data_IF_303807474366
#
_entry.id   IF_303807474366
#
_cell.length_a   1.000
_cell.length_b   1.000
_cell.length_c   1.000
_cell.angle_alpha   90.00
_cell.angle_beta   90.00
_cell.angle_gamma   90.00
#
_symmetry.space_group_name_H-M   'P 1'
#
loop_
_entity.id
_entity.type
_entity.pdbx_description
1 polymer ?
#
# COMPACT_ATOMS: atom_id res chain seq x y z
N UNK A 1 28.40 15.04 43.06
CA UNK A 1 27.87 16.30 42.11
C UNK A 1 29.30 16.28 40.62
N UNK A 2 28.25 15.60 39.60
CA UNK A 2 28.80 15.08 38.14
C UNK A 2 28.79 16.60 37.59
N UNK A 3 30.36 17.12 36.60
CA UNK A 3 30.33 18.42 36.20
C UNK A 3 29.48 18.36 35.46
N UNK A 4 28.84 19.95 35.67
CA UNK A 4 27.85 20.85 34.68
C UNK A 4 28.42 20.34 32.69
N UNK A 5 29.51 20.40 32.40
CA UNK A 5 30.29 20.19 31.21
C UNK A 5 29.79 18.58 31.06
N UNK A 6 29.62 17.68 31.71
CA UNK A 6 29.55 16.32 31.59
C UNK A 6 28.17 16.18 31.44
N UNK A 7 27.23 16.83 31.75
CA UNK A 7 25.58 16.93 31.78
C UNK A 7 25.48 17.63 30.22
N UNK A 8 26.36 18.63 29.49
CA UNK A 8 26.08 19.50 28.75
C UNK A 8 26.71 18.23 27.33
N UNK A 9 27.36 17.62 27.46
CA UNK A 9 27.81 16.85 26.78
C UNK A 9 27.13 15.40 26.51
N UNK A 10 26.56 14.78 27.30
CA UNK A 10 25.46 14.11 27.62
C UNK A 10 23.97 14.68 26.64
N UNK A 11 23.76 15.66 27.20
CA UNK A 11 22.72 16.48 26.44
C UNK A 11 22.55 16.62 25.15
N UNK A 12 24.04 17.10 24.47
CA UNK A 12 24.52 16.65 23.33
C UNK A 12 24.71 15.82 22.41
N UNK A 13 25.29 14.79 23.26
CA UNK A 13 24.77 13.41 22.62
C UNK A 13 23.72 12.72 22.50
N UNK A 14 22.64 13.06 23.43
CA UNK A 14 21.09 12.94 23.27
C UNK A 14 20.27 13.54 22.50
N UNK A 15 21.17 14.69 22.12
CA UNK A 15 20.32 15.79 21.01
C UNK A 15 20.60 15.38 19.33
N UNK A 16 21.59 14.10 19.26
CA UNK A 16 21.86 13.52 18.31
C UNK A 16 20.50 12.58 18.05
N UNK A 17 19.36 13.49 17.66
CA UNK A 17 18.06 12.86 17.07
C UNK A 17 18.54 12.08 16.03
N UNK A 18 18.00 10.77 16.74
CA UNK A 18 18.16 8.72 16.30
C UNK A 18 16.94 9.55 14.77
N UNK A 19 17.45 9.89 13.48
CA UNK A 19 16.66 10.23 12.28
C UNK A 19 16.74 8.79 11.76
N UNK A 20 14.89 8.49 11.93
CA UNK A 20 14.38 7.41 11.66
C UNK A 20 14.27 6.96 10.44
N UNK A 21 15.15 5.68 9.86
CA UNK A 21 15.14 5.65 8.50
C UNK A 21 13.93 4.54 7.82
N UNK A 22 13.53 4.33 6.82
CA UNK A 22 13.06 4.07 5.95
C UNK A 22 13.53 2.41 4.98
N UNK A 23 12.99 1.49 5.73
CA UNK A 23 14.07 0.25 5.34
C UNK A 23 13.13 -0.43 3.79
N UNK A 24 14.24 -0.36 2.33
CA UNK A 24 13.65 -0.89 1.73
C UNK A 24 12.16 -2.10 1.67
N UNK A 25 11.17 -1.91 0.63
CA UNK A 25 10.34 -3.17 0.95
C UNK A 25 9.92 -3.72 2.09
N UNK A 26 9.83 -2.09 3.04
CA UNK A 26 9.09 -2.20 4.73
C UNK A 26 8.10 -1.15 4.40
N UNK A 27 6.90 -1.70 5.20
CA UNK A 27 5.82 -0.78 5.50
C UNK A 27 5.98 -0.28 7.05
N UNK A 28 5.91 1.12 6.87
CA UNK A 28 6.26 1.44 8.52
C UNK A 28 4.89 2.70 9.21
N UNK A 29 3.99 1.59 9.70
CA UNK A 29 2.55 2.14 10.08
C UNK A 29 3.03 3.08 11.37
N UNK A 30 2.28 4.74 11.17
CA UNK A 30 2.59 5.43 12.48
C UNK A 30 1.32 5.88 12.69
N UNK A 31 1.52 6.76 13.38
CA UNK A 31 0.51 7.54 14.53
C UNK A 31 1.37 8.60 15.04
N UNK A 32 0.58 9.59 15.23
CA UNK A 32 1.18 11.27 16.00
C UNK A 32 2.09 10.89 17.58
N UNK A 33 2.06 10.03 17.89
CA UNK A 33 3.01 9.26 18.92
C UNK A 33 4.28 8.75 18.83
N UNK A 34 4.56 8.36 17.51
CA UNK A 34 5.88 7.22 17.02
C UNK A 34 6.10 8.60 15.81
N UNK A 35 5.47 9.58 15.31
CA UNK A 35 6.86 10.11 14.79
C UNK A 35 7.75 10.99 15.66
N UNK A 36 9.03 11.00 14.75
CA UNK A 36 10.30 11.30 15.05
C UNK A 36 10.34 13.00 15.21
N UNK A 37 11.04 13.80 16.49
CA UNK A 37 11.13 15.56 16.17
C UNK A 37 12.95 15.31 15.91
N UNK A 38 13.00 15.73 15.23
CA UNK A 38 11.77 16.35 13.42
C UNK A 38 11.42 15.27 13.07
N UNK A 39 10.45 15.45 12.67
CA UNK A 39 8.91 14.53 11.71
C UNK A 39 10.10 14.35 10.30
N UNK A 40 11.05 13.62 10.40
CA UNK A 40 11.96 13.53 8.84
C UNK A 40 12.43 11.66 8.76
N UNK A 41 12.67 11.47 8.14
CA UNK A 41 13.16 10.38 7.56
C UNK A 41 13.79 10.47 6.78
N UNK A 42 14.85 9.30 6.96
CA UNK A 42 16.33 9.24 5.90
C UNK A 42 15.39 7.94 5.23
N UNK A 43 16.01 8.04 3.41
CA UNK A 43 15.73 7.34 2.62
C UNK A 43 16.75 6.48 2.26
N UNK A 44 16.59 5.18 1.57
CA UNK A 44 17.79 5.12 1.21
C UNK A 44 18.15 4.87 -0.30
N UNK A 45 19.07 4.47 -0.80
CA UNK A 45 19.79 4.94 -1.88
C UNK A 45 19.08 3.73 -2.93
N UNK A 46 18.86 4.36 -4.20
CA UNK A 46 18.79 3.17 -5.15
C UNK A 46 18.00 4.38 -6.51
N UNK A 47 18.02 3.48 -7.81
CA UNK A 47 18.00 3.86 -8.89
C UNK A 47 16.99 4.79 -9.35
N UNK A 48 15.64 3.34 -8.64
CA UNK A 48 14.22 3.82 -8.70
C UNK A 48 13.43 3.73 -7.66
N UNK A 49 13.45 4.56 -6.47
CA UNK A 49 12.26 4.27 -5.45
C UNK A 49 11.41 4.80 -5.34
N UNK A 50 10.32 3.99 -4.77
CA UNK A 50 9.07 4.57 -5.77
C UNK A 50 8.73 4.59 -3.72
N UNK A 51 8.35 5.58 -3.15
CA UNK A 51 7.71 6.00 -1.81
C UNK A 51 5.56 6.20 -2.09
N UNK A 52 5.63 5.04 -1.29
CA UNK A 52 4.09 5.71 -1.18
C UNK A 52 3.51 5.98 0.49
N UNK A 53 2.30 6.93 0.43
CA UNK A 53 2.19 7.12 1.70
C UNK A 53 0.66 7.22 1.09
N UNK A 54 -0.25 6.11 2.45
CA UNK A 54 -1.31 5.31 2.94
C UNK A 54 -1.74 6.06 3.88
N UNK A 55 -3.08 7.05 4.34
CA UNK A 55 -3.59 7.20 5.49
C UNK A 55 -4.37 6.37 5.99
N UNK A 56 -4.47 5.92 7.05
CA UNK A 56 -5.20 4.53 7.97
C UNK A 56 -6.17 5.50 9.06
N UNK A 57 -6.78 6.23 9.08
CA UNK A 57 -7.98 7.23 9.30
C UNK A 57 -8.41 7.83 8.50
N UNK A 58 -9.70 8.16 8.97
CA UNK A 58 -10.63 8.89 7.99
C UNK A 58 -10.25 10.39 8.00
N UNK A 59 -9.75 11.21 9.11
CA UNK A 59 -9.56 12.61 9.01
C UNK A 59 -8.19 13.39 8.19
N UNK A 60 -9.00 14.34 7.40
CA UNK A 60 -8.11 15.30 6.15
C UNK A 60 -7.58 16.22 6.73
N UNK A 61 -6.76 15.64 7.72
CA UNK A 61 -5.77 16.92 8.16
C UNK A 61 -5.15 17.51 6.60
N UNK A 62 -4.66 18.78 7.38
CA UNK A 62 -3.51 19.58 6.22
C UNK A 62 -2.03 18.83 6.03
N UNK A 63 -2.45 17.76 6.76
CA UNK A 63 -0.56 17.09 6.48
C UNK A 63 -0.25 16.72 4.87
N UNK A 64 1.27 17.43 5.12
CA UNK A 64 2.07 17.11 3.90
C UNK A 64 3.08 16.87 3.65
N UNK A 65 3.40 15.64 2.66
CA UNK A 65 5.15 15.00 2.59
C UNK A 65 5.98 15.83 1.65
N UNK A 66 6.69 15.66 2.42
CA UNK A 66 8.07 16.33 1.48
C UNK A 66 9.03 15.57 1.06
N UNK A 67 9.69 15.20 -0.28
CA UNK A 67 10.43 14.37 -0.29
C UNK A 67 11.63 14.91 -1.11
N UNK A 68 12.95 14.82 -0.72
CA UNK A 68 14.39 15.08 -1.44
C UNK A 68 14.95 13.81 -1.85
N UNK A 69 15.54 14.34 -3.05
CA UNK A 69 16.50 13.52 -3.23
C UNK A 69 17.99 13.34 -3.05
N UNK A 70 18.20 13.80 -1.95
CA UNK A 70 19.47 15.03 -1.71
C UNK A 70 19.62 14.54 0.04
N UNK A 71 20.91 13.97 0.09
CA UNK A 71 20.76 14.35 2.19
C UNK A 71 21.60 15.18 2.09
N UNK A 72 21.99 16.80 1.71
CA UNK A 72 22.07 17.87 1.95
C UNK A 72 21.14 18.94 2.66
N UNK A 73 19.51 18.00 2.37
CA UNK A 73 18.49 18.69 3.15
C UNK A 73 17.91 17.76 3.95
N UNK A 74 17.90 18.29 5.57
CA UNK A 74 17.59 17.37 6.84
C UNK A 74 16.37 17.35 7.07
N UNK A 75 15.45 18.71 6.37
CA UNK A 75 14.13 18.65 6.55
C UNK A 75 13.40 19.66 5.03
N UNK A 76 12.85 18.60 4.33
CA UNK A 76 12.30 19.16 2.77
C UNK A 76 10.72 20.02 3.55
N UNK A 77 10.65 20.91 3.14
CA UNK A 77 9.33 21.61 3.33
C UNK A 77 9.02 22.11 2.42
N UNK A 78 7.88 23.32 2.63
CA UNK A 78 6.71 24.22 1.31
C UNK A 78 8.19 25.35 1.77
N UNK A 79 9.07 26.10 2.27
CA UNK A 79 9.71 26.86 2.26
C UNK A 79 11.20 26.31 1.85
N UNK A 80 11.48 25.17 2.20
CA UNK A 80 12.96 24.59 1.99
C UNK A 80 13.47 23.92 1.07
N UNK A 81 14.43 23.95 0.85
CA UNK A 81 15.57 23.68 -0.25
C UNK A 81 15.63 23.54 -1.59
N UNK A 82 16.40 23.04 -2.38
CA UNK A 82 16.49 22.96 -4.00
C UNK A 82 16.22 21.20 -4.33
N UNK A 83 15.34 20.74 -5.26
CA UNK A 83 14.94 19.96 -5.35
C UNK A 83 14.30 18.97 -3.90
N UNK A 84 13.22 19.61 -3.01
CA UNK A 84 12.06 19.14 -2.88
C UNK A 84 10.77 19.35 -3.38
N UNK A 85 9.96 18.24 -3.48
CA UNK A 85 8.81 17.83 -3.81
C UNK A 85 7.68 17.25 -2.90
N UNK A 86 6.38 17.35 -3.47
CA UNK A 86 5.04 17.54 -2.06
C UNK A 86 5.05 15.76 -3.17
N UNK A 87 4.85 15.53 -1.96
CA UNK A 87 3.91 13.83 -2.59
C UNK A 87 2.06 14.00 -2.53
N UNK A 88 1.73 14.16 -3.45
CA UNK A 88 0.16 14.68 -3.13
C UNK A 88 -0.48 13.48 -3.14
N UNK A 89 -1.26 13.76 -1.60
CA UNK A 89 -1.84 12.40 -1.35
C UNK A 89 -3.89 12.66 -1.90
N UNK A 90 -4.28 11.80 -2.82
CA UNK A 90 -5.47 11.65 -3.50
C UNK A 90 -6.22 10.76 -3.05
N UNK A 91 -7.82 10.96 -2.05
CA UNK A 91 -8.30 9.57 -1.55
C UNK A 91 -7.53 9.47 -0.64
N UNK A 92 -6.70 9.57 0.12
CA UNK A 92 -5.46 9.29 1.34
C UNK A 92 -4.52 8.07 0.76
N UNK A 93 -4.36 8.20 -0.77
CA UNK A 93 -2.76 7.26 -1.13
C UNK A 93 -2.47 8.19 -1.98
N UNK A 94 -0.75 8.36 -1.62
CA UNK A 94 0.04 9.13 -2.18
C UNK A 94 1.37 9.13 -2.80
N UNK A 95 1.60 8.95 -3.85
CA UNK A 95 2.69 8.20 -4.67
C UNK A 95 3.62 8.89 -5.49
N UNK A 96 5.34 8.47 -4.72
CA UNK A 96 6.01 9.62 -5.29
C UNK A 96 7.75 8.55 -6.29
N UNK A 97 7.69 8.72 -7.52
CA UNK A 97 8.99 8.17 -8.06
C UNK A 97 9.73 8.70 -8.37
N UNK A 98 11.56 8.50 -7.87
CA UNK A 98 12.63 8.85 -9.17
C UNK A 98 13.63 8.11 -8.32
N UNK A 99 14.63 8.89 -8.65
CA UNK A 99 15.82 7.76 -8.63
C UNK A 99 16.75 9.08 -6.86
N UNK A 100 17.24 8.00 -6.14
CA UNK A 100 18.13 8.40 -5.06
C UNK A 100 19.42 7.73 -4.91
N UNK A 101 20.18 8.36 -6.10
CA UNK A 101 21.38 7.70 -5.98
C UNK A 101 22.42 7.71 -4.54
N UNK A 102 22.31 8.87 -3.59
CA UNK A 102 22.77 9.15 -2.37
C UNK A 102 22.06 8.94 -1.54
N UNK A 103 20.68 8.61 -1.54
CA UNK A 103 19.60 8.50 -0.58
C UNK A 103 18.90 9.33 -0.68
N UNK A 104 17.76 9.82 0.76
CA UNK A 104 16.90 11.32 0.60
C UNK A 104 16.34 11.55 1.89
N UNK A 105 15.44 12.53 1.84
CA UNK A 105 14.94 12.55 3.14
C UNK A 105 13.95 12.86 2.85
N UNK A 106 12.75 12.20 3.50
CA UNK A 106 10.88 12.45 3.70
C UNK A 106 10.76 13.02 5.46
N UNK A 107 10.51 14.24 4.84
CA UNK A 107 9.48 14.93 6.39
C UNK A 107 7.75 15.43 6.11
N UNK A 108 7.16 14.97 7.31
CA UNK A 108 5.93 15.42 7.44
C UNK A 108 5.80 16.87 7.82
N UNK A 109 5.31 17.81 7.30
CA UNK A 109 4.83 19.08 7.75
C UNK A 109 3.23 19.18 7.83
N UNK A 110 2.84 19.90 9.06
CA UNK A 110 1.71 20.15 8.96
C UNK A 110 1.32 19.45 10.20
N UNK A 111 -0.32 20.00 10.85
CA UNK A 111 -1.04 20.04 12.30
C UNK A 111 -1.16 18.52 12.05
N UNK A 112 -1.22 17.44 12.60
CA UNK A 112 -1.66 16.30 13.08
C UNK A 112 -2.45 16.18 13.92
N UNK A 113 -3.57 15.44 13.54
CA UNK A 113 -4.27 15.12 15.07
C UNK A 113 -4.52 14.10 15.57
N UNK A 114 -4.85 13.96 16.88
CA UNK A 114 -4.77 13.01 17.48
C UNK A 114 -4.22 11.62 17.46
N UNK A 115 -5.91 11.59 16.57
CA UNK A 115 -5.93 9.92 15.91
C UNK A 115 -5.67 9.95 14.62
N UNK A 116 -4.66 10.89 14.00
CA UNK A 116 -3.94 10.68 12.50
C UNK A 116 -3.17 9.52 12.66
N UNK A 117 -3.65 8.58 11.39
CA UNK A 117 -2.81 7.54 11.34
C UNK A 117 -2.21 7.15 9.50
N UNK A 118 -1.34 6.79 9.49
CA UNK A 118 -0.85 6.44 8.59
C UNK A 118 0.11 5.47 8.19
N UNK A 119 0.87 5.14 7.36
CA UNK A 119 1.35 3.52 6.48
C UNK A 119 2.37 4.82 5.56
N UNK A 120 3.74 4.46 5.59
CA UNK A 120 4.72 4.61 4.55
C UNK A 120 5.54 3.97 4.51
N UNK A 121 6.11 3.69 2.95
CA UNK A 121 6.82 2.73 2.48
C UNK A 121 7.48 3.16 1.02
N UNK A 122 8.81 2.78 1.05
CA UNK A 122 9.63 2.41 0.23
C UNK A 122 10.62 1.57 -0.47
N UNK A 123 9.62 1.05 -1.75
CA UNK A 123 10.49 0.20 -2.73
C UNK A 123 10.65 0.61 -4.20
N UNK A 124 10.99 -0.71 -4.80
CA UNK A 124 11.16 -0.53 -6.35
C UNK A 124 9.88 -0.39 -7.54
N UNK A 125 8.44 -0.70 -6.44
CA UNK A 125 7.15 -0.47 -7.12
C UNK A 125 6.50 -0.09 -6.14
N UNK A 126 5.30 0.58 -5.57
CA UNK A 126 3.40 0.71 -5.36
C UNK A 126 3.86 -0.52 -4.24
N UNK A 127 4.20 -0.21 -2.87
CA UNK A 127 3.75 -1.35 -1.38
C UNK A 127 2.31 -1.07 -1.90
N UNK A 128 1.58 0.25 -1.86
CA UNK A 128 0.42 0.72 -1.09
C UNK A 128 -0.28 1.13 -2.97
N UNK A 129 -1.13 0.31 -3.34
CA UNK A 129 -2.16 0.35 -4.60
C UNK A 129 -3.29 0.19 -4.77
N UNK A 130 -4.21 1.31 -5.05
CA UNK A 130 -5.51 1.25 -5.60
C UNK A 130 -5.66 0.06 -6.74
N UNK A 131 -6.38 -0.99 -6.75
CA UNK A 131 -6.38 -1.80 -8.00
C UNK A 131 -7.30 -1.41 -8.95
N UNK A 132 -6.80 -1.19 -10.09
CA UNK A 132 -7.82 -0.72 -11.15
C UNK A 132 -9.08 -1.69 -11.58
N UNK A 133 -8.83 -2.76 -11.24
CA UNK A 133 -10.00 -3.83 -11.66
C UNK A 133 -10.62 -4.48 -10.06
N UNK A 134 -12.23 -4.50 -10.07
CA UNK A 134 -12.64 -4.45 -8.95
C UNK A 134 -12.50 -6.45 -8.88
N UNK A 135 -13.12 -6.93 -7.22
CA UNK A 135 -13.12 -8.23 -7.74
C UNK A 135 -14.27 -8.62 -8.38
N UNK A 136 -14.28 -10.37 -8.95
CA UNK A 136 -15.41 -10.22 -9.80
C UNK A 136 -16.02 -11.22 -8.89
N UNK A 137 -17.55 -10.77 -9.41
CA UNK A 137 -18.47 -11.50 -8.81
C UNK A 137 -19.12 -13.27 -9.37
N UNK A 138 -19.03 -13.75 -8.94
CA UNK A 138 -18.96 -15.30 -9.98
C UNK A 138 -20.55 -15.97 -9.66
N UNK A 139 -20.92 -16.21 -8.62
CA UNK A 139 -22.01 -16.78 -8.26
C UNK A 139 -22.82 -15.99 -6.93
N UNK A 140 -24.07 -16.40 -6.55
CA UNK A 140 -24.42 -16.00 -5.27
C UNK A 140 -25.92 -16.81 -4.34
N UNK A 141 -26.08 -17.20 -3.47
CA UNK A 141 -27.11 -17.69 -2.46
C UNK A 141 -27.50 -16.77 -2.06
N UNK A 142 -28.69 -17.23 -1.22
CA UNK A 142 -29.47 -16.45 -0.02
C UNK A 142 -28.32 -15.69 1.24
N UNK A 143 -27.07 -16.08 0.99
CA UNK A 143 -26.49 -16.26 2.39
C UNK A 143 -24.41 -16.46 2.16
N UNK A 144 -24.10 -17.01 0.52
CA UNK A 144 -23.30 -17.04 0.24
C UNK A 144 -23.04 -16.39 -0.86
N UNK A 145 -21.64 -15.89 -1.08
CA UNK A 145 -21.11 -15.36 -2.26
C UNK A 145 -19.51 -16.24 -2.89
N UNK A 146 -19.93 -15.92 -4.56
CA UNK A 146 -18.51 -16.33 -4.79
C UNK A 146 -18.00 -15.57 -5.68
N UNK A 147 -16.33 -14.92 -4.81
CA UNK A 147 -15.78 -13.91 -5.62
C UNK A 147 -14.29 -14.16 -5.77
N UNK A 148 -14.21 -13.04 -6.67
CA UNK A 148 -12.42 -13.85 -7.76
C UNK A 148 -11.87 -12.14 -7.35
N UNK A 149 -10.52 -12.60 -6.92
CA UNK A 149 -9.02 -11.48 -6.88
C UNK A 149 -9.40 -11.07 -8.35
N UNK A 150 -8.85 -9.69 -9.21
CA UNK A 150 -8.18 -9.56 -9.95
C UNK A 150 -7.38 -10.54 -10.37
N UNK A 151 -6.99 -10.71 -11.69
CA UNK A 151 -6.27 -11.45 -11.75
C UNK A 151 -4.53 -11.20 -11.65
N UNK A 152 -3.91 -12.11 -11.66
CA UNK A 152 -2.67 -12.48 -11.65
C UNK A 152 -1.99 -12.98 -12.15
N UNK A 153 -0.29 -12.85 -12.32
CA UNK A 153 0.37 -13.73 -13.27
C UNK A 153 -0.47 -14.60 -14.08
N UNK A 154 -0.28 -13.50 -15.85
CA UNK A 154 -1.05 -13.68 -16.77
C UNK A 154 0.14 -15.05 -17.78
N UNK A 155 -0.43 -15.72 -18.52
CA UNK A 155 0.10 -16.78 -19.09
C UNK A 155 1.32 -15.66 -20.01
N UNK A 156 2.50 -16.44 -20.59
CA UNK A 156 2.82 -15.37 -21.57
C UNK A 156 2.57 -16.40 -22.71
N UNK A 157 1.92 -15.77 -23.95
CA UNK A 157 1.52 -16.02 -25.01
C UNK A 157 3.25 -15.47 -26.27
N UNK A 158 3.43 -16.33 -27.18
CA UNK A 158 4.19 -15.90 -28.16
C UNK A 158 3.77 -15.69 -29.30
N UNK A 159 3.58 -14.25 -29.64
CA UNK A 159 2.78 -14.69 -30.74
C UNK A 159 3.43 -14.98 -32.20
N UNK A 160 2.90 -15.79 -33.01
CA UNK A 160 4.20 -16.21 -34.17
C UNK A 160 4.30 -15.18 -35.25
N UNK A 161 5.30 -15.08 -35.42
CA UNK A 161 6.05 -13.65 -36.54
C UNK A 161 6.05 -14.69 -37.54
N UNK A 162 5.36 -13.64 -38.91
CA UNK A 162 5.22 -13.80 -40.62
C UNK A 162 6.88 -13.78 -40.44
N UNK A 163 7.55 -14.83 -41.67
CA UNK A 163 6.33 -15.86 -42.23
C UNK A 163 6.70 -17.26 -41.57
N UNK A 164 7.01 -17.30 -40.08
CA UNK A 164 7.16 -18.84 -39.32
C UNK A 164 5.41 -18.90 -38.19
N UNK A 165 4.47 -19.37 -38.66
CA UNK A 165 3.61 -19.71 -38.26
C UNK A 165 3.35 -21.12 -37.70
N UNK A 166 4.25 -21.95 -36.76
CA UNK A 166 4.25 -22.47 -35.99
C UNK A 166 3.64 -22.47 -34.61
N UNK A 167 2.32 -22.98 -34.96
CA UNK A 167 1.56 -23.12 -33.71
C UNK A 167 1.90 -24.21 -32.46
N UNK A 168 2.04 -23.64 -31.24
CA UNK A 168 2.15 -24.45 -29.79
C UNK A 168 1.52 -25.41 -30.16
N UNK A 169 2.31 -27.03 -30.20
CA UNK A 169 0.88 -28.04 -30.31
C UNK A 169 0.19 -28.36 -28.87
N UNK A 170 -0.68 -29.11 -29.41
CA UNK A 170 -1.80 -29.21 -28.35
C UNK A 170 -1.12 -29.89 -26.72
N UNK A 171 -1.15 -28.84 -26.18
CA UNK A 171 -1.04 -29.36 -24.70
C UNK A 171 -2.11 -29.70 -23.40
N UNK A 172 -2.21 -30.75 -22.89
CA UNK A 172 -3.59 -31.25 -22.28
C UNK A 172 -3.00 -30.87 -20.81
N UNK A 173 -2.11 -30.83 -20.61
CA UNK A 173 -1.66 -30.38 -18.99
C UNK A 173 -1.73 -28.88 -18.64
N UNK A 174 -3.28 -28.25 -17.55
CA UNK A 174 -2.81 -27.12 -17.16
C UNK A 174 -1.80 -26.83 -16.34
N UNK A 175 -1.44 -25.57 -16.54
CA UNK A 175 -0.26 -24.73 -15.92
C UNK A 175 -0.31 -25.00 -14.79
N UNK A 176 0.90 -24.86 -13.99
CA UNK A 176 0.97 -25.07 -12.65
C UNK A 176 0.76 -23.49 -11.56
N UNK A 177 0.00 -23.61 -10.44
CA UNK A 177 -0.60 -22.45 -9.72
C UNK A 177 1.35 -21.91 -9.42
N UNK A 178 1.21 -20.38 -9.68
CA UNK A 178 2.33 -19.83 -9.29
C UNK A 178 2.81 -19.97 -7.79
N UNK A 179 4.04 -19.94 -7.74
CA UNK A 179 4.74 -20.57 -5.91
C UNK A 179 4.37 -19.43 -5.25
N UNK A 180 3.40 -17.83 -5.42
CA UNK A 180 3.36 -16.82 -4.69
C UNK A 180 1.96 -16.46 -5.18
N UNK A 181 1.38 -16.05 -4.17
CA UNK A 181 -0.18 -15.16 -4.77
C UNK A 181 0.44 -13.71 -4.31
N UNK A 182 -0.30 -12.63 -4.75
CA UNK A 182 -0.43 -11.27 -3.92
C UNK A 182 -1.17 -11.57 -2.62
N UNK A 183 -1.00 -10.72 -2.30
CA UNK A 183 -1.71 -10.70 -0.97
C UNK A 183 -3.00 -9.56 -1.19
N UNK A 184 -4.37 -10.20 -0.97
CA UNK A 184 -5.15 -9.59 -1.47
C UNK A 184 -6.13 -9.51 0.26
N UNK A 185 -6.83 -8.24 0.48
CA UNK A 185 -7.40 -8.05 1.66
C UNK A 185 -9.19 -7.63 0.84
N UNK A 186 -9.69 -9.07 1.22
CA UNK A 186 -11.28 -8.95 0.69
C UNK A 186 -11.99 -8.11 1.64
N UNK A 187 -12.93 -7.01 1.52
CA UNK A 187 -14.16 -6.40 2.12
C UNK A 187 -15.06 -6.90 2.01
N UNK A 188 -16.31 -6.86 2.02
CA UNK A 188 -17.33 -6.66 2.32
C UNK A 188 -18.27 -5.96 2.96
N UNK A 189 -19.01 -4.71 2.30
CA UNK A 189 -20.02 -4.43 3.55
C UNK A 189 -21.48 -4.37 2.89
N UNK A 190 -22.65 -3.87 4.12
CA UNK A 190 -23.74 -3.97 2.88
C UNK A 190 -23.75 -2.18 2.15
N UNK A 191 -24.16 -2.60 1.32
CA UNK A 191 -24.30 -0.79 0.24
C UNK A 191 -24.73 0.23 1.05
N UNK A 192 -25.87 -0.42 1.80
CA UNK A 192 -26.31 1.03 3.24
C UNK A 192 -25.27 1.29 3.94
N UNK A 193 -24.32 0.71 4.08
CA UNK A 193 -22.95 1.16 5.18
C UNK A 193 -22.57 2.43 4.23
N UNK A 194 -22.48 3.41 4.59
CA UNK A 194 -22.10 4.54 3.84
C UNK A 194 -20.44 4.90 3.92
N UNK A 195 -19.88 3.67 5.40
CA UNK A 195 -18.64 4.10 5.67
C UNK A 195 -18.10 3.61 4.52
N UNK A 196 -18.23 2.38 3.45
CA UNK A 196 -16.76 1.87 3.08
C UNK A 196 -16.78 3.35 1.52
N UNK A 197 -17.25 3.93 1.46
CA UNK A 197 -17.67 4.82 0.01
C UNK A 197 -16.88 6.35 0.35
N UNK A 198 -16.82 6.71 1.71
CA UNK A 198 -16.81 7.74 2.68
C UNK A 198 -15.15 8.25 3.10
N UNK A 199 -14.58 6.76 3.53
CA UNK A 199 -13.41 6.96 3.72
C UNK A 199 -12.00 6.63 2.55
N UNK A 200 -10.53 6.91 3.27
CA UNK A 200 -9.51 6.48 2.09
C UNK A 200 -9.81 5.15 2.30
N UNK A 201 -9.36 4.92 0.36
CA UNK A 201 -9.93 3.69 0.02
C UNK A 201 -8.39 3.10 0.01
N UNK A 202 -7.79 3.08 1.37
CA UNK A 202 -6.18 2.05 1.48
C UNK A 202 -6.47 1.21 2.12
N UNK A 203 -5.57 0.10 2.01
CA UNK A 203 -5.49 -1.06 3.18
C UNK A 203 -5.54 -0.98 4.60
N UNK A 204 -4.71 0.25 4.90
CA UNK A 204 -4.97 0.29 5.99
C UNK A 204 -6.12 0.81 7.08
N UNK A 205 -6.80 2.02 5.97
CA UNK A 205 -8.11 2.01 6.70
C UNK A 205 -8.83 0.85 6.45
N UNK A 206 -8.69 0.79 5.55
CA UNK A 206 -9.67 -0.99 5.32
C UNK A 206 -9.54 -1.71 6.60
N UNK A 207 -8.92 -2.40 6.12
CA UNK A 207 -8.87 -3.20 7.28
C UNK A 207 -8.88 -3.16 8.48
N UNK A 208 -9.10 -2.09 9.21
CA UNK A 208 -9.79 -1.57 10.25
C UNK A 208 -11.34 -1.72 10.16
N UNK A 209 -11.93 -1.58 9.27
CA UNK A 209 -13.40 -1.48 9.02
C UNK A 209 -14.01 -3.03 9.26
N UNK A 210 -15.27 -2.90 9.47
CA UNK A 210 -16.01 -4.49 9.69
C UNK A 210 -16.32 -4.91 8.78
N UNK A 211 -15.85 -6.47 8.22
CA UNK A 211 -16.33 -6.92 7.00
C UNK A 211 -17.90 -8.05 7.27
N UNK A 212 -18.52 -7.91 6.40
CA UNK A 212 -19.98 -8.91 6.43
C UNK A 212 -19.40 -10.31 6.13
N UNK A 213 -20.06 -11.21 6.47
CA UNK A 213 -19.75 -12.81 6.42
C UNK A 213 -18.39 -12.89 6.79
N UNK A 214 -17.76 -14.19 6.29
CA UNK A 214 -16.45 -15.06 6.63
C UNK A 214 -16.41 -15.48 5.41
N UNK A 215 -14.91 -15.49 5.26
CA UNK A 215 -14.36 -16.66 4.11
C UNK A 215 -14.07 -17.90 4.69
N UNK A 216 -15.22 -18.74 3.89
CA UNK A 216 -15.32 -20.06 4.32
C UNK A 216 -14.54 -21.02 3.88
N UNK A 217 -13.94 -20.15 2.57
CA UNK A 217 -12.67 -21.12 1.62
C UNK A 217 -12.36 -20.06 0.85
N UNK A 218 -10.73 -20.02 0.75
CA UNK A 218 -10.02 -19.33 -0.06
C UNK A 218 -8.95 -20.36 -0.99
N UNK A 219 -9.01 -19.89 -2.27
CA UNK A 219 -8.47 -21.21 -3.25
C UNK A 219 -7.79 -20.50 -4.20
N UNK A 220 -6.66 -21.05 -5.18
CA UNK A 220 -6.08 -20.63 -6.52
C UNK A 220 -7.18 -20.98 -7.12
N UNK A 221 -7.41 -20.68 -8.28
CA UNK A 221 -8.71 -20.71 -9.98
C UNK A 221 -8.06 -19.98 -10.94
N UNK A 222 -8.00 -20.95 -11.62
CA UNK A 222 -7.11 -21.19 -13.39
C UNK A 222 -8.15 -20.62 -13.98
N UNK A 223 -8.61 -19.66 -14.08
CA UNK A 223 -10.25 -19.34 -15.01
C UNK A 223 -9.73 -18.87 -16.56
N UNK A 224 -9.09 -18.38 -17.38
CA UNK A 224 -9.09 -17.80 -18.18
C UNK A 224 -7.40 -17.82 -18.90
N UNK A 225 -7.11 -16.75 -20.24
CA UNK A 225 -5.80 -15.94 -20.61
C UNK A 225 -5.65 -14.68 -19.37
N UNK A 226 -6.29 -14.36 -18.98
CA UNK A 226 -5.76 -13.42 -17.75
C UNK A 226 -5.09 -13.98 -16.58
N UNK A 227 -4.99 -15.20 -16.48
CA UNK A 227 -3.92 -15.69 -15.42
C UNK A 227 -4.69 -16.75 -14.24
N UNK A 228 -3.72 -16.14 -13.37
CA UNK A 228 -4.51 -17.10 -12.30
C UNK A 228 -5.71 -15.92 -11.68
N UNK A 229 -6.31 -16.47 -10.52
CA UNK A 229 -7.24 -15.60 -9.38
C UNK A 229 -7.19 -16.32 -8.10
N UNK A 230 -7.52 -15.63 -6.97
CA UNK A 230 -7.79 -16.27 -6.00
C UNK A 230 -9.60 -16.19 -5.75
N UNK A 231 -9.66 -17.24 -5.29
CA UNK A 231 -11.18 -17.41 -5.15
C UNK A 231 -11.65 -17.27 -3.76
N UNK A 232 -12.52 -17.06 -3.40
CA UNK A 232 -13.10 -16.90 -1.87
C UNK A 232 -14.83 -17.30 -1.85
N UNK A 233 -15.10 -18.41 -1.04
CA UNK A 233 -16.43 -18.59 -0.88
C UNK A 233 -16.85 -17.96 0.60
N UNK A 234 -17.58 -16.49 0.26
CA UNK A 234 -18.23 -15.79 1.62
C UNK A 234 -19.65 -16.71 2.05
N UNK A 235 -19.51 -16.86 3.66
CA UNK A 235 -20.78 -17.31 3.74
C UNK A 235 -21.03 -16.26 4.87
N UNK A 236 -21.71 -16.34 5.72
CA UNK A 236 -22.94 -15.98 6.90
C UNK A 236 -23.07 -14.33 6.36
N UNK A 237 -23.78 -13.89 5.05
CA UNK A 237 -23.97 -13.01 4.56
C UNK A 237 -25.82 -12.78 4.93
N UNK A 238 -26.47 -11.62 5.09
CA UNK A 238 -27.49 -11.80 5.54
C UNK A 238 -28.68 -11.89 3.78
N UNK A 239 -29.76 -12.78 4.10
CA UNK A 239 -30.53 -12.90 2.47
C UNK A 239 -31.29 -11.37 2.52
N UNK A 240 -31.48 -10.97 0.96
CA UNK A 240 -32.14 -9.57 0.92
C UNK A 240 -31.53 -8.38 0.90
N UNK A 241 -30.02 -8.96 1.38
CA UNK A 241 -29.11 -7.97 1.73
C UNK A 241 -28.09 -7.48 0.26
N UNK A 242 -28.14 -6.48 -0.02
CA UNK A 242 -26.95 -5.85 -0.82
C UNK A 242 -25.57 -5.77 -0.64
N UNK A 243 -24.46 -6.53 -1.47
CA UNK A 243 -23.02 -6.05 -0.89
C UNK A 243 -22.61 -5.30 -1.64
N UNK A 244 -21.19 -4.63 -1.49
CA UNK A 244 -20.05 -4.01 -2.08
C UNK A 244 -18.77 -4.21 -1.71
N UNK A 245 -18.27 -4.74 -2.80
CA UNK A 245 -16.76 -5.18 -2.57
C UNK A 245 -15.75 -4.12 -3.08
N UNK A 246 -14.77 -3.13 -2.26
CA UNK A 246 -13.99 -2.43 -3.00
C UNK A 246 -12.85 -2.93 -3.33
N UNK A 247 -12.04 -2.40 -4.01
CA UNK A 247 -10.99 -2.98 -4.73
C UNK A 247 -9.39 -2.52 -4.17
N UNK A 248 -9.02 -3.26 -3.43
CA UNK A 248 -7.57 -3.20 -2.82
C UNK A 248 -6.70 -4.40 -2.86
N UNK A 249 -5.50 -3.88 -3.07
CA UNK A 249 -4.05 -4.98 -2.49
C UNK A 249 -2.86 -4.51 -1.83
N UNK A 250 -2.31 -5.45 -0.78
CA UNK A 250 -1.51 -4.78 -0.42
C UNK A 250 -0.19 -5.61 -0.97
N UNK A 251 0.88 -4.82 -2.52
CA UNK A 251 1.64 -5.39 -2.35
C UNK A 251 2.94 -5.90 -1.95
N UNK A 252 3.40 -6.38 -0.98
CA UNK A 252 4.38 -7.44 -0.64
C UNK A 252 6.09 -6.91 -1.07
#
# INVERSE_FOLDING_TARGET
>A
MLPETLLCLVNAALIQAATASLSLNAILSLNTQDIPSPPSFSLPAAQNLTITVAYCSSETVSTRFFVTNSTTVDDPGPDGGTNVYEIIVNQGLGTFSASFLDGGVLAIDGTLSDDFSFEIAASDRPMHEVLATFPLLGDTTSNQALLFSPPFDPPIFIDPSYPNYTLPGPSLASPSPPDSSPNFTLLIAPTSSQTLTSLPQTACMMASQSSSGNIANESLWLRDEDGWRTQWLMAGLSPQTNYTAPPYSLVP
#
